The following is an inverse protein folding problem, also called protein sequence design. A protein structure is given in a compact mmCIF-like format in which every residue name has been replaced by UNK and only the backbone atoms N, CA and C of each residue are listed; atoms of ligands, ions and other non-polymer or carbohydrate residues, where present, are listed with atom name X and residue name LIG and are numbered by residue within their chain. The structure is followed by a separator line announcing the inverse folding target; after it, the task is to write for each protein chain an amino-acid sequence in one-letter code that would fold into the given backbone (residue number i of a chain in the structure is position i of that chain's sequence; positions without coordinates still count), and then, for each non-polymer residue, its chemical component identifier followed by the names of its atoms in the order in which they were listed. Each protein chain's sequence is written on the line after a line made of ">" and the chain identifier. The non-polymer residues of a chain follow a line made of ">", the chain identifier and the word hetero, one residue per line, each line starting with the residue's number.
data_IF_134529224706
#
_entry.id   IF_134529224706
#
_cell.length_a   1.000
_cell.length_b   1.000
_cell.length_c   1.000
_cell.angle_alpha   90.00
_cell.angle_beta   90.00
_cell.angle_gamma   90.00
#
_symmetry.space_group_name_H-M   'P 1'
#
loop_
_entity.id
_entity.type
_entity.pdbx_description
1 polymer ?
#
# COMPACT_ATOMS: atom_id res chain seq x y z
N UNK A 1 -1.75 -6.22 -0.01
CA UNK A 1 -1.27 -4.57 -0.27
C UNK A 1 -1.62 -3.55 1.15
N UNK A 2 -2.21 -3.80 2.11
CA UNK A 2 -1.93 -2.47 3.01
C UNK A 2 -1.10 -2.77 3.78
N UNK A 3 -0.47 -3.87 4.52
CA UNK A 3 1.10 -4.57 4.51
C UNK A 3 2.06 -3.78 3.79
N UNK A 4 2.01 -4.15 2.39
CA UNK A 4 2.71 -3.92 1.68
C UNK A 4 3.07 -2.32 1.49
N UNK A 5 2.37 -1.51 1.38
CA UNK A 5 2.34 -0.02 1.67
C UNK A 5 2.54 0.17 2.95
N UNK A 6 2.50 -0.06 3.82
CA UNK A 6 2.96 -0.11 5.76
C UNK A 6 4.21 0.25 5.52
N UNK A 7 5.20 -0.99 5.35
CA UNK A 7 6.26 -1.38 5.29
C UNK A 7 7.36 -0.43 4.64
N UNK A 8 6.79 0.37 3.74
CA UNK A 8 8.07 1.16 2.82
C UNK A 8 8.00 2.76 3.24
N UNK A 9 7.14 3.43 3.54
CA UNK A 9 7.21 4.78 4.24
C UNK A 9 7.66 5.25 5.38
N UNK A 10 7.72 5.81 6.03
CA UNK A 10 8.29 5.88 7.69
C UNK A 10 7.01 5.79 8.56
N UNK A 11 7.57 5.58 9.68
CA UNK A 11 6.82 5.09 10.71
C UNK A 11 5.50 5.87 10.96
N UNK A 12 5.93 7.35 10.66
CA UNK A 12 5.06 8.88 11.06
C UNK A 12 4.13 8.99 9.81
N UNK A 13 4.51 8.46 8.24
CA UNK A 13 3.72 8.45 7.49
C UNK A 13 2.61 7.11 7.40
N UNK A 14 3.01 6.25 8.02
CA UNK A 14 2.57 4.63 8.22
C UNK A 14 1.27 5.09 9.25
N UNK A 15 1.93 5.41 10.39
CA UNK A 15 0.56 5.86 11.69
C UNK A 15 -0.56 7.02 11.06
N UNK A 16 -0.04 7.96 10.18
CA UNK A 16 -1.01 8.99 9.74
C UNK A 16 -2.06 8.22 8.60
N UNK A 17 -1.34 7.61 7.85
CA UNK A 17 -2.95 6.45 6.92
C UNK A 17 -3.38 5.41 8.10
N UNK A 18 -2.85 4.95 8.78
CA UNK A 18 -3.40 4.07 9.60
C UNK A 18 -4.83 5.05 10.27
N UNK A 19 -3.93 6.27 10.84
CA UNK A 19 -5.20 7.20 11.58
C UNK A 19 -7.04 7.49 10.66
N UNK A 20 -6.81 7.26 9.10
CA UNK A 20 -7.91 7.25 8.52
C UNK A 20 -8.35 6.29 8.56
N UNK A 21 -7.98 4.84 8.87
CA UNK A 21 -9.00 3.97 8.73
C UNK A 21 -9.76 3.65 9.39
N UNK A 22 -10.96 2.69 9.35
CA UNK A 22 -12.12 2.51 10.00
C UNK A 22 -11.60 0.99 11.25
N UNK A 23 -11.82 1.60 11.96
CA UNK A 23 -11.23 0.96 13.35
C UNK A 23 -11.33 -0.44 13.25
N UNK A 24 -11.93 -1.70 12.16
CA UNK A 24 -11.85 -2.88 12.27
C UNK A 24 -10.93 -3.00 11.66
N UNK A 25 -10.19 -2.00 10.03
CA UNK A 25 -8.93 -2.13 9.76
C UNK A 25 -7.86 -1.78 10.05
N UNK A 26 -7.94 -0.50 11.10
CA UNK A 26 -6.58 -0.33 11.78
C UNK A 26 -6.08 -1.59 12.46
N UNK A 27 -6.64 -2.63 13.40
CA UNK A 27 -6.30 -3.45 13.69
C UNK A 27 -5.26 -4.53 12.52
N UNK A 28 -5.95 -4.75 11.42
CA UNK A 28 -5.44 -5.47 10.47
C UNK A 28 -4.33 -4.98 9.85
N UNK A 29 -4.30 -3.59 9.85
CA UNK A 29 -3.17 -3.02 9.23
C UNK A 29 -1.84 -3.34 10.31
N UNK A 30 -2.04 -3.20 11.57
CA UNK A 30 -0.75 -2.82 12.78
C UNK A 30 -0.88 -4.96 12.79
N UNK A 31 -1.55 -5.78 12.61
CA UNK A 31 -0.49 -7.00 12.18
C UNK A 31 -0.01 -7.36 11.66
N UNK A 32 1.19 -8.22 12.62
CA UNK A 32 2.51 -8.25 12.53
C UNK A 32 3.68 -7.08 11.94
N UNK A 33 3.09 -5.69 12.42
CA UNK A 33 4.40 -4.72 11.80
C UNK A 33 5.44 -5.02 13.29
N UNK A 34 6.75 -4.41 12.57
CA UNK A 34 7.91 -4.30 13.21
C UNK A 34 8.11 -2.70 12.75
N UNK A 35 7.64 -1.99 13.29
CA UNK A 35 8.35 -0.61 12.97
C UNK A 35 9.50 -0.44 12.47
N UNK A 36 10.21 -1.09 13.55
CA UNK A 36 11.97 -0.79 13.97
C UNK A 36 12.81 -1.24 12.50
N UNK A 37 12.38 -1.64 11.59
CA UNK A 37 12.57 -2.19 10.11
C UNK A 37 12.14 -1.54 9.15
N UNK A 38 11.02 -0.11 9.29
CA UNK A 38 10.91 0.35 8.05
C UNK A 38 11.52 1.93 7.86
N UNK A 39 12.12 2.36 6.67
CA UNK A 39 11.39 2.33 5.51
C UNK A 39 12.00 0.69 4.72
N UNK A 40 11.20 0.25 4.29
CA UNK A 40 11.80 -1.58 3.91
C UNK A 40 11.86 -0.80 1.98
N UNK A 41 13.14 -0.86 1.75
CA UNK A 41 13.56 -0.33 0.51
C UNK A 41 12.94 -2.17 -0.65
N UNK A 42 12.43 -1.95 -1.54
CA UNK A 42 11.73 -2.55 -2.48
C UNK A 42 11.71 -1.86 -4.01
N UNK A 43 11.87 -2.83 -4.84
CA UNK A 43 11.86 -2.15 -6.36
C UNK A 43 10.62 -2.78 -6.68
N UNK A 44 9.74 -2.74 -7.80
CA UNK A 44 8.57 -3.20 -8.27
C UNK A 44 8.69 -4.42 -8.26
N UNK A 45 9.26 -5.50 -8.48
CA UNK A 45 9.67 -6.82 -8.63
C UNK A 45 9.11 -7.32 -7.38
N UNK A 46 10.14 -6.57 -6.33
CA UNK A 46 9.48 -6.98 -4.73
C UNK A 46 8.33 -6.38 -4.47
N UNK A 47 7.72 -5.28 -4.82
CA UNK A 47 6.32 -4.98 -4.88
C UNK A 47 5.53 -6.09 -4.96
N UNK A 48 5.47 -6.39 -6.20
CA UNK A 48 4.40 -7.49 -6.79
C UNK A 48 4.80 -8.56 -6.33
N UNK A 49 5.71 -8.88 -5.74
CA UNK A 49 6.34 -10.24 -4.75
C UNK A 49 5.23 -10.43 -3.49
N UNK A 50 4.94 -9.28 -3.12
CA UNK A 50 4.61 -9.11 -1.97
C UNK A 50 3.14 -8.52 -2.13
N UNK A 51 2.44 -8.12 -2.72
CA UNK A 51 1.05 -7.85 -3.31
C UNK A 51 1.03 -9.14 -3.49
N UNK A 52 1.50 -9.89 -4.37
CA UNK A 52 0.38 -11.42 -4.44
C UNK A 52 0.60 -12.65 -3.26
N UNK A 53 1.61 -12.34 -2.21
CA UNK A 53 1.37 -13.21 -1.12
C UNK A 53 0.27 -12.45 -0.09
N UNK A 54 0.08 -11.32 -0.60
CA UNK A 54 -0.87 -10.72 0.71
C UNK A 54 -3.02 -10.96 0.05
N UNK A 55 -2.56 -10.48 -1.01
CA UNK A 55 -3.63 -10.31 -1.93
C UNK A 55 -4.37 -12.00 -2.56
N UNK A 56 -3.36 -12.90 -2.59
CA UNK A 56 -3.42 -14.20 -3.28
C UNK A 56 -3.49 -14.12 -4.58
N UNK A 57 -3.23 -13.31 -5.74
CA UNK A 57 -3.38 -13.04 -6.85
C UNK A 57 -2.58 -13.29 -7.74
N UNK A 58 -2.24 -13.74 -9.11
CA UNK A 58 -1.57 -13.94 -9.56
C UNK A 58 -0.35 -12.49 -9.46
N UNK A 59 0.72 -12.65 -10.19
CA UNK A 59 1.71 -11.48 -10.78
C UNK A 59 1.23 -10.87 -11.87
N UNK A 60 0.32 -11.47 -12.94
CA UNK A 60 -0.21 -10.95 -13.82
C UNK A 60 -1.33 -9.95 -13.40
N UNK A 61 -2.00 -10.52 -12.88
CA UNK A 61 -3.21 -9.72 -12.29
C UNK A 61 -2.89 -8.29 -11.42
N UNK A 62 -1.63 -8.29 -10.92
CA UNK A 62 -1.72 -7.06 -9.93
C UNK A 62 -1.36 -6.02 -10.88
N UNK A 63 -1.34 -5.71 -12.08
CA UNK A 63 -1.52 -4.31 -12.91
C UNK A 63 -3.26 -3.95 -12.99
N UNK A 64 -3.60 -4.62 -12.80
CA UNK A 64 -5.48 -4.73 -12.82
C UNK A 64 -6.06 -4.36 -11.46
N UNK A 65 -5.73 -5.06 -10.74
CA UNK A 65 -6.33 -5.27 -8.97
C UNK A 65 -5.44 -4.33 -8.42
N UNK A 66 -4.39 -4.04 -8.20
CA UNK A 66 -3.50 -3.00 -7.56
C UNK A 66 -4.09 -1.42 -7.06
N UNK A 67 -4.86 -1.17 -8.64
CA UNK A 67 -5.36 0.11 -8.88
C UNK A 67 -6.79 0.43 -8.71
N UNK A 68 -7.49 -1.00 -8.41
CA UNK A 68 -9.23 -0.76 -8.29
C UNK A 68 -8.97 -0.89 -6.33
N UNK A 69 -7.94 -1.66 -6.03
CA UNK A 69 -8.16 -2.08 -4.48
C UNK A 69 -7.69 -0.53 -4.01
N UNK A 70 -6.63 0.50 -4.65
CA UNK A 70 -6.02 1.65 -4.18
C UNK A 70 -7.16 2.50 -4.04
N UNK A 71 -8.13 2.39 -5.36
CA UNK A 71 -9.30 3.20 -5.74
C UNK A 71 -10.12 3.01 -3.99
N UNK A 72 -10.49 1.88 -4.21
CA UNK A 72 -11.49 1.55 -2.29
C UNK A 72 -10.75 2.43 -1.64
N UNK A 73 -9.64 2.31 -1.26
CA UNK A 73 -8.64 2.68 0.01
C UNK A 73 -8.90 4.06 0.15
N UNK A 74 -8.72 5.03 -1.31
CA UNK A 74 -9.04 6.39 -1.42
C UNK A 74 -10.50 6.57 -1.07
N UNK A 75 -11.68 6.09 -1.13
CA UNK A 75 -12.97 6.46 -0.52
C UNK A 75 -13.15 5.96 0.78
N UNK A 76 -12.07 5.83 1.61
CA UNK A 76 -12.22 5.24 2.78
C UNK A 76 -11.28 6.33 3.88
N UNK A 77 -10.41 6.80 3.47
CA UNK A 77 -9.10 8.27 3.81
C UNK A 77 -9.97 9.52 3.06
N UNK A 78 -9.33 10.46 4.38
CA UNK A 78 -9.60 11.81 4.04
C UNK A 78 -8.52 12.12 2.81
N UNK A 79 -9.26 13.13 2.07
CA UNK A 79 -8.47 13.73 0.77
C UNK A 79 -7.04 13.80 1.06
N UNK A 80 -5.56 13.71 -0.05
CA UNK A 80 -4.68 13.83 0.34
C UNK A 80 -3.60 12.41 1.01
N UNK A 81 -4.65 12.26 2.03
CA UNK A 81 -3.71 11.26 2.78
C UNK A 81 -3.13 9.80 2.14
N UNK A 82 -3.58 9.51 1.19
CA UNK A 82 -3.34 8.11 0.38
C UNK A 82 -2.25 9.02 -0.26
N UNK A 83 -2.55 9.89 -0.84
CA UNK A 83 -1.52 10.39 -2.14
C UNK A 83 -0.18 11.09 -1.43
N UNK A 84 -0.56 11.21 0.11
CA UNK A 84 1.10 11.30 0.63
C UNK A 84 1.81 10.46 0.77
N UNK A 85 1.30 9.13 0.92
CA UNK A 85 1.54 7.92 1.49
C UNK A 85 2.12 7.17 0.22
N UNK A 86 1.34 7.50 -1.30
CA UNK A 86 1.62 7.15 -2.32
C UNK A 86 2.89 7.55 -2.85
N UNK A 87 3.58 9.21 -2.64
CA UNK A 87 4.72 9.63 -3.02
C UNK A 87 5.42 9.47 -2.35
N UNK A 88 5.65 8.38 -1.57
CA UNK A 88 7.07 7.89 -0.80
C UNK A 88 7.19 6.93 -0.85
N UNK A 89 6.74 5.87 -2.44
CA UNK A 89 6.99 5.56 -3.12
C UNK A 89 7.30 5.82 -4.65
N UNK A 90 8.76 4.78 -5.28
CA UNK A 90 9.09 4.77 -6.38
C UNK A 90 8.11 4.92 -6.90
N UNK A 91 8.27 5.81 -8.39
CA UNK A 91 7.49 6.02 -9.79
C UNK A 91 7.35 4.85 -10.01
N UNK A 92 7.97 3.71 -10.47
CA UNK A 92 7.21 2.68 -11.27
C UNK A 92 6.56 1.69 -10.08
N UNK A 93 6.24 1.82 -8.98
CA UNK A 93 5.44 1.43 -7.91
C UNK A 93 3.84 1.97 -8.41
N UNK A 94 4.32 3.25 -7.88
CA UNK A 94 3.20 4.17 -7.78
C UNK A 94 2.22 3.95 -9.64
N UNK A 95 2.66 3.83 -10.50
CA UNK A 95 2.37 3.41 -11.63
C UNK A 95 1.37 1.85 -11.48
N UNK A 96 1.75 1.17 -10.96
CA UNK A 96 1.04 -0.20 -10.76
C UNK A 96 -0.11 0.24 -9.98
N UNK A 97 -0.24 1.18 -9.00
CA UNK A 97 -1.16 1.45 -7.87
C UNK A 97 -2.57 2.36 -8.75
N UNK A 98 -1.89 3.41 -9.31
CA UNK A 98 -2.72 4.34 -9.71
C UNK A 98 -3.35 4.23 -11.07
N UNK A 99 -2.58 3.57 -12.17
CA UNK A 99 -2.98 3.25 -13.53
C UNK A 99 -3.78 1.86 -14.21
N UNK A 100 -4.56 1.84 -13.75
CA UNK A 100 -4.86 0.73 -14.88
C UNK A 100 -4.37 0.41 -16.15
N UNK A 101 -3.43 -0.80 -16.01
CA UNK A 101 -2.96 -1.41 -17.18
C UNK A 101 -4.03 -1.89 -18.26
N UNK A 102 -4.53 -1.04 -19.30
CA UNK A 102 -5.50 -1.13 -20.04
C UNK A 102 -4.60 -2.90 -21.17
#
# INVERSE_FOLDING_TARGET
>A
MLHTLRDRPTVDVAAHFAAQLPDLLRGAYYDGWDPSTVPVKYDREGYVNRFVQEVKVTAEEVPRIAPVVTGVVREHVSPGHLEAALEQLPHDIQAILLEPTG
#
